data_IF_597930322778
#
_entry.id   IF_597930322778
#
_cell.length_a   1.000
_cell.length_b   1.000
_cell.length_c   1.000
_cell.angle_alpha   90.00
_cell.angle_beta   90.00
_cell.angle_gamma   90.00
#
_symmetry.space_group_name_H-M   'P 1'
#
loop_
_entity.id
_entity.type
_entity.pdbx_description
1 polymer ?
#
# COMPACT_ATOMS: atom_id res chain seq x y z
N UNK A 1 -20.17 -0.93 13.08
CA UNK A 1 -19.00 -0.52 13.33
C UNK A 1 -18.54 -0.07 12.07
N UNK A 2 -17.67 1.16 11.71
CA UNK A 2 -17.31 1.66 10.51
C UNK A 2 -15.86 0.61 10.05
N UNK A 3 -15.82 0.17 8.32
CA UNK A 3 -14.69 -0.44 7.86
C UNK A 3 -13.35 0.01 8.87
N UNK A 4 -12.40 -0.52 9.03
CA UNK A 4 -11.13 -0.08 9.08
C UNK A 4 -10.26 -0.32 7.88
N UNK A 5 -8.86 0.26 7.94
CA UNK A 5 -7.65 0.06 7.10
C UNK A 5 -7.27 -1.45 6.92
N UNK A 6 -7.02 -2.50 8.11
CA UNK A 6 -7.62 -3.57 8.04
C UNK A 6 -8.39 -4.08 7.62
N UNK A 7 -9.69 -4.36 8.32
CA UNK A 7 -10.74 -4.71 7.13
C UNK A 7 -10.53 -4.57 5.64
N UNK A 8 -10.66 -3.88 5.03
CA UNK A 8 -10.05 -3.11 3.54
C UNK A 8 -8.63 -3.93 3.13
N UNK A 9 -7.81 -4.35 3.84
CA UNK A 9 -6.54 -4.98 3.65
C UNK A 9 -7.11 -6.67 3.58
N UNK A 10 -7.91 -7.35 4.77
CA UNK A 10 -7.62 -8.73 4.79
C UNK A 10 -8.69 -8.87 3.61
N UNK A 11 -9.86 -8.15 3.24
CA UNK A 11 -10.26 -8.38 1.84
C UNK A 11 -9.97 -8.82 0.32
N UNK A 12 -8.75 -7.73 0.36
CA UNK A 12 -8.37 -8.05 -0.87
C UNK A 12 -7.12 -9.00 -0.65
N UNK A 13 -6.38 -9.50 0.73
CA UNK A 13 -5.72 -10.72 0.62
C UNK A 13 -6.54 -12.08 0.77
N UNK A 14 -7.61 -12.04 0.93
CA UNK A 14 -8.74 -13.06 1.08
C UNK A 14 -9.19 -13.47 -0.30
N UNK A 15 -8.92 -12.28 -1.19
CA UNK A 15 -9.53 -12.29 -2.77
C UNK A 15 -7.97 -12.69 -3.48
N UNK A 16 -6.80 -12.41 -2.87
CA UNK A 16 -5.72 -13.19 -3.45
C UNK A 16 -5.58 -14.67 -2.84
N UNK A 17 -5.49 -14.84 -2.38
CA UNK A 17 -5.57 -16.49 -1.50
C UNK A 17 -6.59 -16.87 -2.12
N UNK A 18 -7.92 -16.31 -2.75
CA UNK A 18 -9.06 -17.24 -3.24
C UNK A 18 -8.46 -17.26 -4.58
N UNK A 19 -7.81 -16.12 -5.66
CA UNK A 19 -7.45 -16.89 -6.88
C UNK A 19 -6.12 -18.21 -6.57
N UNK A 20 -5.22 -17.82 -5.45
CA UNK A 20 -4.35 -19.08 -5.81
C UNK A 20 -4.71 -20.52 -5.45
N UNK A 21 -5.83 -20.30 -4.43
CA UNK A 21 -6.69 -21.51 -4.48
C UNK A 21 -7.55 -22.46 -5.93
N UNK A 22 -7.35 -21.37 -7.32
CA UNK A 22 -7.72 -21.68 -7.87
C UNK A 22 -6.59 -22.41 -9.19
N UNK A 23 -5.09 -22.59 -8.50
CA UNK A 23 -3.92 -23.29 -8.98
C UNK A 23 -3.84 -24.52 -9.16
N UNK A 24 -4.61 -24.98 -10.13
CA UNK A 24 -5.18 -26.79 -9.39
C UNK A 24 -4.52 -27.31 -10.72
N UNK A 25 -3.84 -28.92 -10.41
CA UNK A 25 -3.03 -29.56 -11.14
C UNK A 25 -3.07 -29.69 -12.63
N UNK A 26 -4.76 -29.52 -12.65
CA UNK A 26 -5.00 -30.18 -14.10
C UNK A 26 -5.18 -28.97 -15.53
N UNK A 27 -5.02 -27.72 -14.78
CA UNK A 27 -4.87 -26.67 -15.61
C UNK A 27 -3.88 -26.52 -16.58
N UNK A 28 -3.57 -25.84 -17.60
CA UNK A 28 -2.13 -25.61 -18.65
C UNK A 28 -1.22 -24.78 -17.59
N UNK A 29 -0.02 -25.10 -17.26
CA UNK A 29 0.67 -24.57 -16.60
C UNK A 29 1.03 -23.03 -16.83
N UNK A 30 1.18 -22.66 -18.10
CA UNK A 30 0.71 -20.70 -18.45
C UNK A 30 -0.23 -20.28 -17.77
N UNK A 31 -1.27 -20.74 -17.92
CA UNK A 31 -2.67 -20.15 -16.68
C UNK A 31 -2.35 -20.81 -15.50
N UNK A 32 -1.59 -21.91 -15.03
CA UNK A 32 -1.20 -21.90 -13.15
C UNK A 32 -0.41 -20.82 -12.58
N UNK A 33 0.71 -20.34 -13.68
CA UNK A 33 1.71 -19.78 -13.41
C UNK A 33 0.85 -18.38 -13.56
N UNK A 34 0.26 -17.59 -14.49
CA UNK A 34 -0.72 -16.37 -14.04
C UNK A 34 -1.71 -16.18 -12.95
N UNK A 35 -2.26 -17.09 -12.95
CA UNK A 35 -2.83 -17.38 -11.44
C UNK A 35 -2.25 -16.96 -10.17
N UNK A 36 -0.94 -17.68 -10.04
CA UNK A 36 0.33 -16.89 -9.09
C UNK A 36 0.45 -15.56 -9.16
N UNK A 37 0.82 -15.25 -10.61
CA UNK A 37 1.66 -13.82 -10.46
C UNK A 37 0.46 -12.81 -9.87
N UNK A 38 -0.55 -13.24 -10.80
CA UNK A 38 -1.86 -12.34 -10.12
C UNK A 38 -2.18 -12.33 -8.88
N UNK A 39 -2.27 -13.70 -8.44
CA UNK A 39 -2.53 -13.67 -6.48
C UNK A 39 -1.22 -13.08 -5.97
N UNK A 40 -0.21 -13.05 -6.02
CA UNK A 40 1.15 -12.10 -5.60
C UNK A 40 0.79 -10.73 -6.11
N UNK A 41 -0.01 -10.55 -6.97
CA UNK A 41 0.17 -8.60 -7.61
C UNK A 41 -1.27 -8.34 -6.46
N UNK A 42 -2.15 -9.32 -6.68
CA UNK A 42 -3.01 -8.58 -5.40
C UNK A 42 -2.89 -8.55 -3.87
N UNK A 43 -2.21 -9.22 -3.21
CA UNK A 43 -1.52 -9.58 -2.26
C UNK A 43 -0.84 -8.13 -1.83
N UNK A 44 0.21 -7.56 -2.92
CA UNK A 44 0.89 -6.94 -2.70
C UNK A 44 -0.12 -5.34 -2.70
N UNK A 45 -1.08 -5.42 -3.38
CA UNK A 45 -2.36 -4.73 -3.49
C UNK A 45 -2.94 -4.24 -1.98
N UNK A 46 -2.78 -5.42 -1.23
CA UNK A 46 -3.67 -5.12 -0.12
C UNK A 46 -2.75 -4.45 0.98
N UNK A 47 -0.93 -4.32 0.82
CA UNK A 47 -0.62 -3.96 1.73
C UNK A 47 -0.92 -2.42 1.27
N UNK A 48 -0.77 -2.23 -0.34
CA UNK A 48 -1.39 -0.65 -0.54
C UNK A 48 -2.56 -0.37 -0.01
N UNK A 49 -3.18 -1.01 0.25
CA UNK A 49 -4.66 -0.78 0.50
C UNK A 49 -4.71 -0.52 1.78
N UNK A 50 -4.21 -1.01 2.76
CA UNK A 50 -3.90 -0.81 4.11
C UNK A 50 -3.27 0.41 4.11
N UNK A 51 -2.52 1.09 3.52
CA UNK A 51 -1.62 2.39 3.73
C UNK A 51 -2.54 3.37 3.55
N UNK A 52 -3.23 3.46 2.41
CA UNK A 52 -3.97 4.20 1.79
C UNK A 52 -5.41 4.60 2.71
N UNK A 53 -6.22 3.40 3.06
CA UNK A 53 -7.02 3.97 4.42
C UNK A 53 -6.25 4.37 5.60
N UNK A 54 -5.33 3.44 6.18
CA UNK A 54 -4.89 4.24 7.18
C UNK A 54 -4.21 5.77 7.40
N UNK A 55 -3.84 6.27 5.85
CA UNK A 55 -3.73 7.77 6.02
C UNK A 55 -4.52 8.29 5.45
N UNK A 56 -5.88 8.07 4.34
CA UNK A 56 -6.81 8.81 4.25
C UNK A 56 -7.49 8.91 5.92
N UNK A 57 -7.86 8.22 6.91
CA UNK A 57 -8.27 8.54 8.46
C UNK A 57 -7.27 8.91 9.09
N UNK A 58 -6.14 9.76 8.52
CA UNK A 58 -5.09 10.39 9.58
C UNK A 58 -5.71 11.98 10.33
N UNK A 59 -5.56 11.90 11.20
CA UNK A 59 -6.09 13.16 12.17
C UNK A 59 -5.69 13.97 11.67
N UNK A 60 -6.03 15.47 11.49
CA UNK A 60 -5.37 16.87 11.53
C UNK A 60 -5.12 17.53 12.85
N UNK A 61 -5.01 16.79 13.88
CA UNK A 61 -4.85 17.42 15.24
C UNK A 61 -3.10 18.29 15.25
N UNK A 62 -3.28 19.48 16.21
CA UNK A 62 -2.77 20.52 16.26
C UNK A 62 -2.15 19.60 17.23
N UNK A 63 -0.04 19.87 17.33
CA UNK A 63 0.12 20.07 15.66
C UNK A 63 0.33 19.39 15.06
N UNK A 64 0.40 19.55 13.51
CA UNK A 64 0.22 18.85 12.35
C UNK A 64 1.54 18.15 12.64
N UNK A 65 1.53 16.33 11.84
CA UNK A 65 2.52 15.58 11.62
C UNK A 65 3.16 16.11 10.52
N UNK A 66 4.77 16.56 10.91
CA UNK A 66 6.21 16.94 10.23
C UNK A 66 5.61 16.94 8.76
N UNK A 67 5.58 15.49 8.44
CA UNK A 67 5.27 15.22 6.68
C UNK A 67 4.23 15.55 6.26
N UNK A 68 3.14 15.57 7.27
CA UNK A 68 1.36 16.20 6.68
C UNK A 68 1.67 17.45 6.41
N UNK A 69 2.25 18.50 6.69
CA UNK A 69 2.80 19.56 6.62
C UNK A 69 2.97 19.90 5.42
N UNK A 70 4.37 18.75 4.67
CA UNK A 70 5.23 18.70 3.35
C UNK A 70 3.95 18.41 2.42
N UNK A 71 2.39 17.87 2.50
CA UNK A 71 1.67 18.11 1.77
C UNK A 71 1.50 19.05 0.71
N UNK A 72 1.58 18.92 -0.79
CA UNK A 72 1.67 19.93 -2.08
C UNK A 72 0.20 20.25 -2.05
N UNK A 73 -0.45 21.38 -1.95
CA UNK A 73 -1.23 22.13 -2.14
C UNK A 73 -1.45 22.93 -3.18
N UNK A 74 -2.20 23.17 -4.49
CA UNK A 74 -1.89 24.36 -5.21
C UNK A 74 -2.75 25.47 -4.36
N UNK A 75 -1.71 26.41 -5.12
CA UNK A 75 -2.31 27.88 -5.10
C UNK A 75 -3.63 28.46 -5.57
N UNK A 76 -4.38 27.72 -6.47
CA UNK A 76 -5.55 27.95 -6.55
C UNK A 76 -6.45 27.16 -5.93
N UNK A 77 -6.09 26.14 -5.06
CA UNK A 77 -6.97 25.51 -3.91
C UNK A 77 -6.41 26.35 -2.96
N UNK A 78 -5.53 26.98 -2.67
CA UNK A 78 -5.61 27.55 -1.57
C UNK A 78 -6.23 28.69 -1.59
N UNK A 79 -6.50 29.70 -2.67
CA UNK A 79 -7.31 30.88 -2.56
C UNK A 79 -8.94 30.56 -2.78
N UNK A 80 -9.39 29.18 -3.26
CA UNK A 80 -10.56 28.59 -2.95
C UNK A 80 -11.22 28.19 -2.00
N UNK A 81 -9.99 27.83 -0.91
CA UNK A 81 -10.22 27.59 0.51
C UNK A 81 -10.37 28.96 1.17
N UNK A 82 -10.01 29.91 0.84
CA UNK A 82 -9.79 31.50 1.86
C UNK A 82 -10.98 31.84 1.02
N UNK A 83 -11.24 32.12 0.20
CA UNK A 83 -12.51 32.62 -0.49
C UNK A 83 -13.80 31.74 -0.42
N UNK A 84 -14.12 30.63 -0.18
CA UNK A 84 -15.13 29.79 0.41
C UNK A 84 -15.24 29.76 2.11
N UNK A 85 -14.41 30.38 2.82
CA UNK A 85 -14.05 30.90 4.31
C UNK A 85 -15.02 31.85 4.36
N UNK A 86 -14.36 32.98 4.01
CA UNK A 86 -14.89 34.34 4.12
C UNK A 86 -16.24 34.26 3.81
N UNK A 87 -16.57 33.57 2.18
CA UNK A 87 -17.85 33.40 1.90
C UNK A 87 -18.82 32.62 3.03
N UNK A 88 -18.48 31.97 3.51
CA UNK A 88 -19.35 31.15 4.45
C UNK A 88 -19.19 31.97 6.06
N UNK A 89 -18.86 33.02 6.66
CA UNK A 89 -18.36 33.35 7.45
C UNK A 89 -19.68 34.93 7.27
N UNK A 90 -19.73 35.45 6.02
CA UNK A 90 -20.51 36.78 5.46
C UNK A 90 -21.80 35.86 5.32
N UNK A 91 -22.11 34.62 5.14
CA UNK A 91 -23.56 34.12 4.72
C UNK A 91 -23.89 33.54 5.90
N UNK A 92 -23.26 33.66 7.52
CA UNK A 92 -23.14 33.02 8.41
C UNK A 92 -23.46 31.41 8.39
N UNK A 93 -22.95 30.46 7.50
CA UNK A 93 -22.70 29.28 7.11
C UNK A 93 -21.81 28.62 7.67
N UNK A 94 -22.16 27.24 8.32
CA UNK A 94 -20.64 26.74 8.81
C UNK A 94 -20.00 25.98 7.59
N UNK A 95 -18.72 26.78 7.82
CA UNK A 95 -17.50 25.79 7.01
C UNK A 95 -16.93 24.91 7.31
N UNK A 96 -16.15 24.38 6.74
CA UNK A 96 -15.76 22.92 6.79
C UNK A 96 -14.41 22.39 6.22
N UNK A 97 -13.13 23.52 6.60
CA UNK A 97 -11.83 23.94 6.26
C UNK A 97 -11.23 22.59 6.22
N UNK A 98 -11.38 21.70 7.45
CA UNK A 98 -10.90 20.42 7.01
C UNK A 98 -11.33 18.90 6.07
N UNK A 99 -12.41 19.32 5.91
CA UNK A 99 -12.84 18.71 4.13
C UNK A 99 -12.09 19.07 3.58
N UNK A 100 -11.84 20.13 2.91
CA UNK A 100 -11.32 20.67 1.90
C UNK A 100 -10.19 20.05 1.89
N UNK A 101 -9.28 20.44 2.81
CA UNK A 101 -7.42 19.76 3.48
C UNK A 101 -7.61 18.72 3.17
N UNK A 102 -8.51 17.51 3.53
CA UNK A 102 -9.14 16.25 3.48
C UNK A 102 -8.95 15.76 1.81
N UNK A 103 -9.59 16.40 1.26
CA UNK A 103 -9.81 16.09 -0.34
C UNK A 103 -8.18 16.68 -1.20
N UNK A 104 -7.95 17.67 -1.04
CA UNK A 104 -6.26 17.62 -0.70
C UNK A 104 -5.15 16.58 -0.74
N UNK A 105 -5.60 16.28 0.58
CA UNK A 105 -4.62 15.03 1.21
C UNK A 105 -4.94 13.63 -0.12
N UNK A 106 -6.20 13.60 -0.05
CA UNK A 106 -6.45 12.26 -0.94
C UNK A 106 -6.28 12.23 -2.23
N UNK A 107 -6.46 13.64 -2.84
CA UNK A 107 -5.76 13.71 -4.16
C UNK A 107 -4.11 13.16 -4.56
N UNK A 108 -3.37 13.89 -3.50
CA UNK A 108 -1.97 13.39 -3.59
C UNK A 108 -1.89 11.95 -3.23
N UNK A 109 -2.48 11.09 -2.21
CA UNK A 109 -2.97 9.54 -2.14
C UNK A 109 -2.88 9.07 -3.29
N UNK A 110 -3.66 9.53 -4.40
CA UNK A 110 -4.25 8.69 -5.32
C UNK A 110 -3.03 8.47 -6.49
N UNK A 111 -2.06 9.59 -6.19
CA UNK A 111 -0.60 9.33 -7.21
C UNK A 111 0.46 8.72 -6.48
N UNK A 112 -0.03 7.93 -4.86
CA UNK A 112 1.53 7.60 -4.35
C UNK A 112 0.91 6.01 -4.27
N UNK A 113 2.47 5.18 -4.18
CA UNK A 113 2.25 3.63 -4.00
C UNK A 113 2.76 3.31 -2.54
N UNK A 114 1.98 2.16 -2.03
CA UNK A 114 3.06 2.23 -0.83
C UNK A 114 3.71 0.59 -0.24
N UNK A 115 4.29 0.14 -1.53
CA UNK A 115 4.49 -1.12 -1.54
C UNK A 115 6.08 -1.65 -0.90
N UNK A 116 7.21 -1.01 -1.46
CA UNK A 116 8.42 -0.99 -0.82
C UNK A 116 8.77 -0.59 -0.02
N UNK A 117 9.69 -0.49 1.06
CA UNK A 117 10.14 -0.18 2.26
C UNK A 117 10.20 1.43 2.53
N UNK A 118 10.73 2.07 1.72
CA UNK A 118 11.38 4.05 1.01
C UNK A 118 9.82 4.45 1.32
N UNK A 119 8.63 3.82 1.05
CA UNK A 119 6.99 4.34 0.46
C UNK A 119 6.64 4.18 1.78
N UNK A 120 6.29 2.93 2.69
CA UNK A 120 6.09 2.47 3.73
C UNK A 120 6.34 3.06 4.72
N UNK A 121 7.87 3.62 4.67
CA UNK A 121 8.45 4.48 5.92
C UNK A 121 7.89 6.05 5.66
N UNK A 122 7.44 6.48 4.12
CA UNK A 122 6.99 7.73 4.22
C UNK A 122 5.54 7.80 4.32
N UNK A 123 4.70 6.91 3.97
CA UNK A 123 3.34 6.62 4.73
C UNK A 123 3.43 6.57 6.35
N UNK A 124 3.94 5.82 6.94
CA UNK A 124 3.91 5.69 8.53
C UNK A 124 4.16 7.11 8.96
N UNK A 125 5.13 7.80 8.49
CA UNK A 125 5.64 9.40 8.82
C UNK A 125 4.43 10.52 8.37
N UNK A 126 3.96 10.16 7.56
CA UNK A 126 2.69 11.00 7.32
C UNK A 126 1.38 10.42 8.82
N UNK A 127 1.45 9.62 9.38
CA UNK A 127 0.42 9.24 10.42
C UNK A 127 1.23 9.49 11.77
N UNK A 128 2.46 10.23 11.39
CA UNK A 128 3.17 10.79 12.80
C UNK A 128 4.04 9.24 13.32
N UNK A 129 4.32 8.08 12.87
CA UNK A 129 4.65 7.37 13.17
C UNK A 129 6.41 7.24 13.30
N UNK A 130 7.23 7.37 14.47
CA UNK A 130 8.65 7.20 14.85
C UNK A 130 9.14 5.86 14.83
N UNK A 131 10.10 5.85 14.40
CA UNK A 131 11.11 4.31 14.80
C UNK A 131 10.21 3.46 13.64
N UNK A 132 9.68 3.45 12.79
CA UNK A 132 9.07 2.71 12.05
C UNK A 132 9.56 1.18 11.83
N UNK A 133 10.51 0.72 11.51
CA UNK A 133 11.33 -0.47 11.60
C UNK A 133 11.89 -1.29 12.44
N UNK A 134 11.74 -0.39 13.32
CA UNK A 134 12.19 -1.35 14.64
C UNK A 134 11.16 -1.79 15.66
N UNK A 135 9.61 -0.62 15.13
CA UNK A 135 8.83 -1.45 16.02
C UNK A 135 7.83 -1.70 14.96
N UNK A 136 8.04 -2.11 13.66
CA UNK A 136 7.25 -3.40 12.89
C UNK A 136 8.43 -4.54 12.89
N UNK A 137 9.54 -4.20 13.46
CA UNK A 137 9.96 -5.47 13.30
C UNK A 137 10.19 -6.21 15.11
N UNK A 138 9.80 -5.57 15.71
CA UNK A 138 9.20 -6.15 17.02
C UNK A 138 7.74 -6.11 17.26
N UNK A 139 7.01 -6.31 16.33
CA UNK A 139 5.26 -6.66 15.94
C UNK A 139 5.22 -7.75 15.28
N UNK A 140 6.48 -7.89 14.18
CA UNK A 140 6.69 -9.21 13.68
C UNK A 140 6.65 -10.72 14.45
N UNK A 141 5.86 -11.89 13.81
CA UNK A 141 6.01 -12.58 14.51
C UNK A 141 5.97 -14.24 13.44
N UNK A 142 7.49 -14.44 13.49
CA UNK A 142 8.55 -14.49 14.81
C UNK A 142 8.96 -13.08 14.39
N UNK A 143 9.80 -12.16 15.50
CA UNK A 143 10.65 -11.32 15.43
C UNK A 143 11.28 -11.19 14.31
N UNK A 144 11.93 -9.96 13.63
CA UNK A 144 12.53 -9.89 12.42
C UNK A 144 13.82 -8.65 12.78
N UNK A 145 14.67 -8.85 12.38
CA UNK A 145 15.50 -7.65 12.09
C UNK A 145 14.85 -6.79 11.05
N UNK A 146 14.95 -5.22 11.21
CA UNK A 146 14.80 -4.10 10.68
C UNK A 146 15.09 -4.23 9.31
N UNK A 147 16.36 -4.96 9.04
CA UNK A 147 17.03 -4.91 7.58
C UNK A 147 16.33 -5.94 6.89
N UNK A 148 16.32 -7.16 7.70
CA UNK A 148 15.85 -8.29 6.84
C UNK A 148 14.52 -7.93 6.08
N UNK A 149 13.59 -7.44 7.22
CA UNK A 149 11.90 -6.88 6.97
C UNK A 149 12.08 -6.00 5.70
N UNK A 150 13.05 -5.11 5.75
CA UNK A 150 12.73 -3.77 4.21
C UNK A 150 13.36 -5.10 3.34
N UNK A 151 14.50 -5.73 3.78
CA UNK A 151 14.81 -6.72 2.51
C UNK A 151 13.94 -7.56 1.77
N UNK A 152 13.33 -8.05 2.52
CA UNK A 152 11.79 -8.76 2.10
C UNK A 152 10.77 -8.18 1.38
N UNK A 153 10.67 -7.13 2.38
CA UNK A 153 9.22 -6.05 1.11
C UNK A 153 9.51 -6.13 -0.07
N UNK A 154 11.35 -5.33 -0.50
CA UNK A 154 11.78 -4.52 -1.56
C UNK A 154 11.52 -6.02 -2.39
N UNK A 155 12.28 -7.15 -2.25
CA UNK A 155 12.17 -8.09 -3.07
C UNK A 155 10.44 -8.80 -3.44
N UNK A 156 9.46 -8.70 -2.54
CA UNK A 156 8.37 -9.28 -2.72
C UNK A 156 7.84 -7.88 -4.05
N UNK A 157 7.89 -6.70 -3.02
CA UNK A 157 7.57 -5.27 -4.45
C UNK A 157 8.44 -5.30 -5.57
N UNK A 158 9.51 -5.59 -5.84
CA UNK A 158 10.20 -5.77 -6.82
C UNK A 158 9.69 -6.82 -7.98
N UNK A 159 9.68 -8.22 -7.28
CA UNK A 159 8.64 -9.49 -7.95
C UNK A 159 7.07 -8.83 -8.64
N UNK A 160 6.82 -7.96 -7.97
CA UNK A 160 5.01 -7.53 -8.37
C UNK A 160 5.41 -6.68 -9.38
N UNK A 161 6.70 -5.54 -9.08
CA UNK A 161 6.50 -4.91 -10.21
C UNK A 161 6.95 -5.67 -11.47
N UNK A 162 7.87 -6.52 -12.13
CA UNK A 162 8.26 -7.40 -13.01
C UNK A 162 6.87 -8.10 -13.08
N UNK A 163 5.96 -8.63 -12.48
CA UNK A 163 4.86 -8.86 -12.96
C UNK A 163 3.76 -7.93 -13.57
N UNK A 164 3.79 -6.74 -13.24
CA UNK A 164 2.63 -5.73 -13.35
C UNK A 164 3.06 -5.14 -14.79
N UNK A 165 4.26 -4.89 -15.06
CA UNK A 165 5.24 -3.79 -15.73
C UNK A 165 5.66 -4.78 -17.15
N UNK A 166 6.56 -5.70 -16.38
CA UNK A 166 6.77 -6.14 -17.53
C UNK A 166 6.36 -7.66 -18.41
N UNK A 167 4.93 -8.08 -17.12
CA UNK A 167 4.78 -9.52 -17.50
C UNK A 167 5.37 -10.69 -17.11
N UNK A 168 6.38 -10.24 -15.95
CA UNK A 168 7.44 -10.98 -15.56
C UNK A 168 8.28 -11.96 -16.34
N UNK A 169 8.84 -11.45 -17.30
CA UNK A 169 9.64 -11.46 -18.39
C UNK A 169 11.09 -11.59 -18.07
N UNK A 170 11.99 -12.96 -18.25
CA UNK A 170 13.27 -12.83 -18.11
C UNK A 170 14.15 -12.11 -18.85
N UNK A 171 14.61 -10.91 -17.95
CA UNK A 171 15.87 -9.83 -18.82
C UNK A 171 16.99 -10.82 -19.55
N UNK A 172 16.40 -10.69 -21.14
CA UNK A 172 17.54 -11.26 -22.11
C UNK A 172 17.95 -9.73 -22.83
N UNK A 173 19.35 -10.10 -23.54
CA UNK A 173 19.52 -8.43 -24.43
C UNK A 173 18.99 -9.67 -25.86
N UNK A 174 19.04 -10.49 -25.88
CA UNK A 174 18.52 -11.20 -27.12
C UNK A 174 17.93 -12.27 -27.38
N UNK A 175 16.89 -12.67 -26.74
CA UNK A 175 16.20 -13.66 -26.65
C UNK A 175 16.02 -14.34 -27.88
N UNK A 176 15.94 -15.33 -28.00
CA UNK A 176 15.12 -16.37 -29.25
C UNK A 176 14.01 -17.33 -28.96
N UNK A 177 13.76 -17.05 -27.52
CA UNK A 177 12.16 -17.05 -26.97
C UNK A 177 12.10 -16.04 -25.87
N UNK A 178 10.71 -16.36 -25.95
CA UNK A 178 10.39 -15.23 -24.54
C UNK A 178 10.06 -16.43 -23.22
N UNK A 179 10.85 -16.31 -22.38
CA UNK A 179 11.03 -16.75 -21.04
C UNK A 179 10.73 -15.78 -19.89
N UNK A 180 9.37 -15.90 -19.30
CA UNK A 180 9.21 -15.47 -17.59
C UNK A 180 10.29 -16.51 -16.84
N UNK A 181 10.10 -15.28 -15.99
CA UNK A 181 10.69 -15.73 -14.38
C UNK A 181 9.91 -17.21 -14.14
N UNK A 182 10.57 -17.89 -13.22
CA UNK A 182 9.93 -19.38 -12.43
C UNK A 182 9.12 -19.44 -11.15
N UNK A 183 7.88 -19.54 -10.89
CA UNK A 183 7.07 -19.27 -9.98
C UNK A 183 6.24 -20.47 -9.51
N UNK A 184 6.39 -20.57 -7.94
CA UNK A 184 5.77 -21.48 -7.40
C UNK A 184 4.43 -21.39 -6.44
N UNK A 185 3.55 -22.29 -6.41
CA UNK A 185 2.39 -22.26 -5.76
C UNK A 185 2.90 -21.86 -4.34
N UNK A 186 3.57 -22.73 -3.34
CA UNK A 186 4.08 -22.66 -1.93
C UNK A 186 4.91 -21.24 -1.83
N UNK A 187 6.23 -20.93 -2.92
CA UNK A 187 6.72 -19.81 -2.57
C UNK A 187 5.33 -18.45 -2.70
N UNK A 188 4.68 -18.52 -3.28
CA UNK A 188 3.31 -17.70 -3.36
C UNK A 188 2.57 -17.48 -2.27
N UNK A 189 2.34 -18.81 -1.77
CA UNK A 189 1.63 -18.64 -0.26
C UNK A 189 2.40 -18.30 0.82
N UNK A 190 3.46 -18.65 0.86
CA UNK A 190 4.28 -18.07 1.90
C UNK A 190 4.70 -16.51 1.65
N UNK A 191 4.65 -15.86 0.76
CA UNK A 191 4.53 -14.57 0.11
C UNK A 191 3.36 -13.67 0.93
N UNK A 192 2.31 -14.27 0.27
CA UNK A 192 1.17 -14.10 1.12
C UNK A 192 0.51 -14.20 2.78
N UNK A 193 1.54 -15.11 3.73
CA UNK A 193 1.36 -15.09 4.66
C UNK A 193 2.31 -14.17 5.18
N UNK A 194 3.62 -14.10 4.74
CA UNK A 194 4.01 -13.21 5.33
C UNK A 194 3.55 -11.40 5.30
N UNK A 195 2.97 -11.08 3.86
CA UNK A 195 2.30 -10.04 3.59
C UNK A 195 1.25 -9.77 4.79
N UNK A 196 0.19 -10.62 5.04
CA UNK A 196 -0.42 -10.86 6.27
C UNK A 196 -0.25 -10.33 7.21
N UNK A 197 1.16 -11.40 7.50
CA UNK A 197 1.46 -10.91 8.88
C UNK A 197 2.61 -9.39 9.26
N UNK A 198 3.14 -9.00 8.11
CA UNK A 198 3.17 -7.50 8.15
C UNK A 198 2.08 -6.76 7.99
N UNK A 199 1.08 -6.63 7.38
CA UNK A 199 0.01 -5.86 7.87
C UNK A 199 -0.89 -5.86 8.96
N UNK A 200 -0.49 -7.04 9.59
CA UNK A 200 -1.06 -7.33 11.19
C UNK A 200 -0.56 -6.63 12.23
N UNK A 201 0.70 -6.68 11.82
CA UNK A 201 2.12 -5.73 12.45
C UNK A 201 1.73 -4.22 12.25
N UNK A 202 1.45 -3.60 11.05
CA UNK A 202 1.45 -2.58 10.78
C UNK A 202 -0.04 -1.85 11.86
N UNK A 203 -1.16 -2.53 11.54
CA UNK A 203 -2.46 -2.17 12.25
C UNK A 203 -1.93 -2.47 13.89
N UNK A 204 -0.89 -2.97 14.44
CA UNK A 204 -0.34 -2.81 15.83
C UNK A 204 0.17 -1.63 16.08
N UNK A 205 1.00 -0.61 15.22
CA UNK A 205 1.36 0.45 15.47
C UNK A 205 0.66 1.64 15.93
#
# INVERSE_FOLDING_TARGET
MPMTALDAANDVLARARGLLALDAPNLADLVREDIRRTSLALGVAALDTYMHWAIRSVSFAHPLPKELRKVPVTFGKMLAMADGSVAARKNGIANRPQVQARNALNEQLLTMTFQGSGQIEKGLKLLDKKDVWRNLAAAMQPAAKPADLKARLDEISFRRNMIVHEGDLTRLERPQRIKREAIKGPAVQADLDWLQSFISALATL
#
